data_IF_512624765059
#
_entry.id   IF_512624765059
#
_cell.length_a   1.000
_cell.length_b   1.000
_cell.length_c   1.000
_cell.angle_alpha   90.00
_cell.angle_beta   90.00
_cell.angle_gamma   90.00
#
_symmetry.space_group_name_H-M   'P 1'
#
loop_
_entity.id
_entity.type
_entity.pdbx_description
1 polymer ?
#
# COMPACT_ATOMS: atom_id res chain seq x y z
N UNK A 1 -19.42 9.32 16.58
CA UNK A 1 -19.66 9.21 15.13
C UNK A 1 -19.51 7.85 14.71
N UNK A 2 -20.19 7.04 14.30
CA UNK A 2 -20.21 5.53 14.18
C UNK A 2 -19.21 5.40 13.05
N UNK A 3 -19.75 6.05 11.87
CA UNK A 3 -19.24 6.59 10.45
C UNK A 3 -17.64 6.36 10.14
N UNK A 4 -17.12 7.26 11.01
CA UNK A 4 -16.23 7.57 10.75
C UNK A 4 -15.45 6.51 11.51
N UNK A 5 -15.52 5.67 12.54
CA UNK A 5 -15.09 4.61 13.02
C UNK A 5 -15.45 3.14 12.08
N UNK A 6 -16.10 3.24 11.67
CA UNK A 6 -16.53 2.16 9.94
C UNK A 6 -15.02 2.32 9.27
N UNK A 7 -15.08 4.04 8.58
CA UNK A 7 -14.32 4.59 7.31
C UNK A 7 -13.03 3.85 7.93
N UNK A 8 -12.34 4.40 8.88
CA UNK A 8 -10.95 3.65 9.39
C UNK A 8 -10.88 2.47 9.54
N UNK A 9 -11.69 1.33 10.55
CA UNK A 9 -11.62 -0.06 10.14
C UNK A 9 -11.33 -0.88 8.42
N UNK A 10 -12.69 -0.20 7.49
CA UNK A 10 -12.63 -0.74 6.30
C UNK A 10 -11.32 -0.16 6.00
N UNK A 11 -10.77 0.74 5.38
CA UNK A 11 -9.61 1.45 5.32
C UNK A 11 -8.65 0.54 6.19
N UNK A 12 -8.22 -0.05 7.30
CA UNK A 12 -7.00 -1.33 7.73
C UNK A 12 -7.15 -2.21 7.17
N UNK A 13 -8.26 -2.76 7.12
CA UNK A 13 -8.46 -4.01 6.26
C UNK A 13 -8.16 -4.19 4.85
N UNK A 14 -8.80 -3.40 4.01
CA UNK A 14 -8.66 -3.32 2.54
C UNK A 14 -6.87 -3.05 2.54
N UNK A 15 -6.26 -2.10 2.82
CA UNK A 15 -5.01 -1.58 2.77
C UNK A 15 -4.17 -3.08 3.25
N UNK A 16 -4.31 -3.36 4.29
CA UNK A 16 -3.88 -4.18 4.90
C UNK A 16 -3.74 -5.84 4.89
N UNK A 17 -4.98 -6.39 4.19
CA UNK A 17 -5.36 -7.31 3.63
C UNK A 17 -4.56 -6.89 1.86
N UNK A 18 -4.70 -5.70 1.12
CA UNK A 18 -3.84 -5.90 0.02
C UNK A 18 -2.43 -6.15 0.17
N UNK A 19 -1.82 -5.53 1.30
CA UNK A 19 -0.45 -5.06 1.35
C UNK A 19 0.18 -6.87 2.05
N UNK A 20 -0.49 -7.50 2.61
CA UNK A 20 -0.43 -8.81 3.08
C UNK A 20 -0.53 -9.72 1.74
N UNK A 21 -1.55 -10.14 1.03
CA UNK A 21 -1.52 -10.39 -0.54
C UNK A 21 -0.07 -10.27 -1.21
N UNK A 22 -0.02 -8.89 -1.29
CA UNK A 22 1.06 -8.50 -2.63
C UNK A 22 2.48 -9.27 -1.83
N UNK A 23 3.27 -8.90 -0.61
CA UNK A 23 4.08 -9.08 0.09
C UNK A 23 4.15 -10.42 0.30
N UNK A 24 2.68 -11.43 0.05
CA UNK A 24 3.14 -13.10 0.25
C UNK A 24 3.38 -13.08 -1.64
N UNK A 25 2.46 -12.32 -2.38
CA UNK A 25 3.10 -12.90 -3.93
C UNK A 25 4.31 -12.97 -4.66
N UNK A 26 4.85 -11.59 -3.65
CA UNK A 26 6.20 -11.24 -4.24
C UNK A 26 7.00 -12.57 -3.17
N UNK A 27 6.98 -12.98 -2.32
CA UNK A 27 7.67 -13.88 -1.28
C UNK A 27 7.42 -15.21 -2.39
N UNK A 28 6.49 -15.85 -2.68
CA UNK A 28 5.86 -16.54 -2.51
C UNK A 28 5.69 -17.49 -4.22
N UNK A 29 5.67 -16.23 -5.21
CA UNK A 29 5.93 -16.63 -6.49
C UNK A 29 6.36 -15.04 -7.24
N UNK A 30 7.93 -14.49 -7.17
CA UNK A 30 8.43 -13.46 -7.03
C UNK A 30 8.37 -13.58 -8.80
N UNK A 31 8.72 -14.54 -9.59
CA UNK A 31 8.69 -14.79 -11.29
C UNK A 31 7.42 -14.11 -11.65
N UNK A 32 6.68 -14.72 -11.77
CA UNK A 32 4.88 -13.97 -11.87
C UNK A 32 5.03 -13.03 -11.34
N UNK A 33 5.55 -12.52 -9.70
CA UNK A 33 4.76 -11.22 -9.47
C UNK A 33 5.74 -10.43 -10.97
N UNK A 34 6.89 -10.62 -11.24
CA UNK A 34 7.05 -9.68 -11.84
C UNK A 34 6.93 -9.92 -13.41
N UNK A 35 6.43 -11.08 -13.96
CA UNK A 35 5.48 -11.30 -15.17
C UNK A 35 4.87 -10.19 -15.27
N UNK A 36 3.97 -10.19 -14.16
CA UNK A 36 2.12 -9.12 -14.27
C UNK A 36 2.60 -7.93 -13.91
N UNK A 37 2.88 -7.33 -12.67
CA UNK A 37 3.54 -6.25 -11.69
C UNK A 37 4.46 -5.82 -11.65
N UNK A 38 5.28 -5.96 -11.75
CA UNK A 38 6.82 -5.62 -11.42
C UNK A 38 7.53 -5.99 -12.08
N UNK A 39 7.06 -5.48 -13.71
CA UNK A 39 8.08 -5.66 -15.22
C UNK A 39 8.62 -4.39 -15.13
N UNK A 40 9.60 -4.10 -14.56
CA UNK A 40 10.15 -2.66 -14.42
C UNK A 40 11.86 -3.06 -14.64
N UNK A 41 12.00 -3.49 -16.13
CA UNK A 41 13.68 -3.36 -17.05
C UNK A 41 13.75 -4.57 -16.41
N UNK A 42 15.17 -5.45 -15.79
CA UNK A 42 15.37 -6.94 -15.65
C UNK A 42 15.44 -6.98 -14.60
N UNK A 43 14.80 -8.60 -14.49
CA UNK A 43 14.43 -8.99 -13.31
C UNK A 43 15.37 -9.21 -12.07
N UNK A 44 15.18 -8.56 -10.95
CA UNK A 44 16.15 -8.66 -9.73
C UNK A 44 15.33 -9.33 -8.27
N UNK A 45 15.24 -11.15 -8.59
CA UNK A 45 14.68 -11.78 -7.52
C UNK A 45 15.27 -11.18 -5.93
N UNK A 46 16.23 -10.84 -5.60
CA UNK A 46 16.57 -10.51 -4.13
C UNK A 46 15.76 -9.05 -4.00
N UNK A 47 15.70 -7.69 -4.99
CA UNK A 47 15.01 -6.95 -4.73
C UNK A 47 13.62 -7.21 -4.58
N UNK A 48 12.84 -8.30 -5.39
CA UNK A 48 11.74 -8.43 -5.05
C UNK A 48 11.28 -8.84 -3.36
N UNK A 49 12.45 -9.72 -2.85
CA UNK A 49 12.34 -10.01 -1.56
C UNK A 49 12.82 -8.78 -0.61
N UNK A 50 13.42 -7.87 -1.22
CA UNK A 50 13.36 -6.39 -0.23
C UNK A 50 12.06 -6.20 0.16
N UNK A 51 11.56 -5.86 -1.06
CA UNK A 51 9.82 -4.91 -1.18
C UNK A 51 8.86 -5.91 -1.07
N UNK A 52 9.21 -7.02 -0.58
CA UNK A 52 8.23 -7.68 0.25
C UNK A 52 8.48 -7.89 1.65
N UNK A 53 9.66 -7.62 2.04
CA UNK A 53 10.06 -7.45 3.42
C UNK A 53 9.55 -6.31 4.15
N UNK A 54 9.07 -5.46 3.08
CA UNK A 54 8.53 -4.06 3.82
C UNK A 54 7.03 -4.43 3.46
N UNK A 55 6.60 -4.93 2.51
CA UNK A 55 4.61 -4.78 1.65
C UNK A 55 4.00 -5.81 2.58
N UNK A 56 4.56 -6.87 3.05
CA UNK A 56 3.74 -7.72 4.03
C UNK A 56 3.94 -7.67 5.51
N UNK A 57 4.96 -6.83 6.16
CA UNK A 57 4.89 -5.69 7.47
C UNK A 57 4.14 -5.21 7.46
N UNK A 58 3.62 -4.10 6.60
CA UNK A 58 2.75 -2.84 6.72
C UNK A 58 1.72 -3.36 6.76
N UNK A 59 1.01 -4.37 5.59
CA UNK A 59 0.26 -5.17 5.52
C UNK A 59 -0.35 -5.76 7.41
N UNK A 60 0.49 -6.62 7.68
CA UNK A 60 0.00 -7.00 8.97
C UNK A 60 -0.07 -6.22 10.43
N UNK A 61 0.76 -4.68 10.26
CA UNK A 61 0.75 -3.50 11.00
C UNK A 61 -0.65 -3.18 11.00
N UNK A 62 -1.79 -2.83 9.96
CA UNK A 62 -2.25 -2.44 9.83
C UNK A 62 -3.72 -3.36 9.91
N UNK A 63 -3.67 -4.55 9.70
CA UNK A 63 -4.30 -5.32 10.66
C UNK A 63 -4.35 -5.59 11.79
N UNK A 64 -2.95 -5.33 12.54
CA UNK A 64 -2.90 -5.66 13.91
C UNK A 64 -3.58 -4.35 14.88
N UNK A 65 -3.76 -3.13 13.85
CA UNK A 65 -3.98 -1.89 14.41
C UNK A 65 -5.72 -2.32 14.77
N UNK A 66 -6.52 -2.76 14.40
CA UNK A 66 -8.00 -3.57 13.98
C UNK A 66 -7.90 -4.22 16.06
N UNK A 67 -6.78 -4.74 16.55
CA UNK A 67 -7.38 -5.36 17.60
C UNK A 67 -6.57 -4.39 18.98
N UNK A 68 -5.40 -3.65 18.17
CA UNK A 68 -4.91 -2.33 19.38
C UNK A 68 -5.00 -1.07 18.31
N UNK A 69 -6.46 -0.49 18.71
CA UNK A 69 -6.29 0.83 18.64
C UNK A 69 -5.25 2.10 18.88
N UNK A 70 -4.65 1.84 19.97
CA UNK A 70 -3.74 2.65 19.73
C UNK A 70 -3.02 2.94 19.26
N UNK A 71 -2.37 1.67 18.24
CA UNK A 71 -1.57 1.64 17.07
C UNK A 71 -2.33 1.77 15.49
N UNK A 72 -3.39 2.41 15.46
CA UNK A 72 -4.19 3.65 14.16
C UNK A 72 -3.25 4.69 13.70
N UNK A 73 -3.15 5.24 14.51
CA UNK A 73 -2.49 6.41 13.71
C UNK A 73 -1.01 6.30 13.90
N UNK A 74 -0.10 5.16 14.48
CA UNK A 74 1.50 4.61 13.69
C UNK A 74 1.03 4.51 12.44
N UNK A 75 0.09 3.20 12.62
CA UNK A 75 -0.08 2.40 11.66
C UNK A 75 -0.42 3.17 10.54
N UNK A 76 -1.84 3.98 10.38
CA UNK A 76 -1.83 4.75 9.25
C UNK A 76 -1.05 6.29 8.52
N UNK A 77 -0.47 6.25 9.58
CA UNK A 77 0.80 7.97 9.38
C UNK A 77 2.04 6.85 8.74
N UNK A 78 1.80 5.50 8.95
CA UNK A 78 3.41 4.68 8.24
C UNK A 78 2.89 4.28 6.46
N UNK A 79 1.69 4.22 6.71
CA UNK A 79 0.81 3.43 5.39
C UNK A 79 0.69 4.55 4.64
N UNK A 80 0.65 6.03 5.20
CA UNK A 80 0.17 7.40 4.24
C UNK A 80 1.60 7.79 3.48
N UNK A 81 2.52 7.40 4.72
CA UNK A 81 4.00 7.95 3.73
C UNK A 81 4.14 7.30 2.86
N UNK A 82 4.52 5.81 3.09
CA UNK A 82 4.58 4.76 2.00
C UNK A 82 3.71 4.80 0.78
N UNK A 83 3.04 5.14 0.42
CA UNK A 83 1.61 5.31 -0.48
C UNK A 83 2.40 6.77 -1.14
N UNK A 84 2.23 7.76 -0.53
CA UNK A 84 2.98 8.93 -0.49
C UNK A 84 3.95 8.83 -1.77
N UNK A 85 5.07 8.43 -1.26
CA UNK A 85 6.30 7.48 -1.94
C UNK A 85 5.76 7.17 -3.24
N UNK A 86 5.68 6.28 -3.05
CA UNK A 86 4.90 5.45 -3.84
C UNK A 86 4.60 5.93 -5.25
N UNK A 87 3.41 7.29 -4.80
CA UNK A 87 2.58 7.90 -5.64
C UNK A 87 3.70 8.49 -6.34
N UNK A 88 4.55 9.23 -5.80
CA UNK A 88 5.94 10.28 -6.32
C UNK A 88 6.67 9.24 -7.16
N UNK A 89 7.02 8.25 -6.67
CA UNK A 89 7.76 7.03 -7.62
C UNK A 89 6.74 6.74 -9.06
N UNK A 90 5.99 6.62 -9.28
CA UNK A 90 4.78 6.09 -10.46
C UNK A 90 4.61 7.97 -11.27
N UNK A 91 4.61 8.86 -10.38
CA UNK A 91 4.67 10.12 -11.40
C UNK A 91 5.95 10.18 -11.77
N UNK A 92 7.34 10.11 -11.32
CA UNK A 92 8.28 10.03 -11.59
C UNK A 92 9.14 9.27 -12.95
N UNK A 93 8.33 8.02 -13.02
CA UNK A 93 8.33 6.87 -13.82
C UNK A 93 6.63 6.26 -13.92
N UNK A 94 6.46 6.94 -15.09
CA UNK A 94 5.22 6.60 -15.42
C UNK A 94 5.26 5.30 -16.94
N UNK A 95 6.53 4.90 -16.82
CA UNK A 95 6.12 3.98 -18.12
C UNK A 95 6.11 2.64 -17.53
N UNK A 96 4.96 2.42 -18.14
CA UNK A 96 4.37 0.87 -17.78
C UNK A 96 4.63 -0.20 -18.82
N UNK A 97 5.30 -1.39 -18.80
CA UNK A 97 5.34 -2.59 -19.60
C UNK A 97 4.29 -2.48 -20.50
N UNK A 98 2.95 -2.38 -19.94
CA UNK A 98 1.58 -2.18 -20.92
C UNK A 98 1.18 -0.85 -21.78
N UNK A 99 2.44 -0.19 -21.40
CA UNK A 99 1.88 1.48 -22.09
C UNK A 99 1.69 2.49 -21.09
N UNK A 100 2.36 3.49 -21.54
CA UNK A 100 2.26 5.01 -20.56
C UNK A 100 0.89 4.99 -19.88
N UNK A 101 -0.48 5.00 -20.73
CA UNK A 101 -2.02 5.02 -20.22
C UNK A 101 -1.62 4.12 -18.89
N UNK A 102 -1.52 3.06 -18.90
CA UNK A 102 -1.74 1.92 -17.72
C UNK A 102 -0.63 2.65 -16.33
N UNK A 103 0.37 3.18 -16.98
CA UNK A 103 1.22 3.68 -16.00
C UNK A 103 0.44 4.74 -15.10
N UNK A 104 -0.07 6.00 -16.11
CA UNK A 104 -0.70 6.80 -15.68
C UNK A 104 -2.24 6.52 -15.12
N UNK A 105 -2.72 5.48 -14.87
CA UNK A 105 -3.99 4.82 -14.07
C UNK A 105 -3.26 4.65 -13.10
N UNK A 106 -2.04 4.19 -12.56
CA UNK A 106 -1.60 3.51 -11.42
C UNK A 106 -0.89 4.50 -10.81
N UNK A 107 -0.50 5.98 -11.52
CA UNK A 107 -0.29 6.39 -10.74
C UNK A 107 -1.54 7.59 -10.09
N UNK A 108 -2.74 7.41 -11.01
CA UNK A 108 -3.50 8.31 -10.39
C UNK A 108 -4.61 7.29 -9.18
N UNK A 109 -4.32 6.05 -9.75
CA UNK A 109 -5.14 5.43 -8.24
C UNK A 109 -4.04 4.93 -6.79
N UNK A 110 -3.16 5.20 -7.13
CA UNK A 110 -1.86 5.30 -5.63
C UNK A 110 -2.14 6.88 -5.28
N UNK A 111 -2.10 7.92 -6.16
CA UNK A 111 -2.69 8.68 -5.67
C UNK A 111 -4.09 9.08 -4.72
N UNK A 112 -5.24 8.92 -5.07
CA UNK A 112 -6.37 8.67 -4.69
C UNK A 112 -6.04 8.09 -3.65
N UNK A 113 -5.91 6.62 -3.75
CA UNK A 113 -5.58 5.97 -2.20
C UNK A 113 -4.83 6.36 -1.13
N UNK A 114 -3.58 7.08 -0.98
CA UNK A 114 -2.85 8.03 -0.66
C UNK A 114 -3.84 9.02 0.23
N UNK A 115 -4.68 9.58 -0.29
CA UNK A 115 -6.09 10.27 -0.10
C UNK A 115 -7.17 9.72 0.98
N UNK A 116 -7.39 8.35 0.54
CA UNK A 116 -8.30 7.64 1.70
C UNK A 116 -7.53 7.71 2.77
N UNK A 117 -6.02 6.95 3.00
CA UNK A 117 -5.09 6.75 3.68
C UNK A 117 -4.88 8.06 4.37
N UNK A 118 -5.31 8.74 4.00
CA UNK A 118 -4.75 10.41 5.05
C UNK A 118 -6.02 10.80 5.94
N UNK A 119 -7.03 10.82 5.00
CA UNK A 119 -8.63 10.55 5.91
C UNK A 119 -8.98 9.71 6.51
N UNK A 120 -8.22 8.66 6.82
CA UNK A 120 -8.50 7.63 7.74
C UNK A 120 -7.18 7.92 8.86
N UNK A 121 -6.38 8.45 8.70
CA UNK A 121 -5.51 8.67 9.83
C UNK A 121 -6.03 10.31 10.58
N UNK A 122 -6.33 11.02 9.54
CA UNK A 122 -7.28 12.41 9.95
C UNK A 122 -8.23 11.89 11.53
N UNK A 123 -9.33 10.80 10.66
CA UNK A 123 -9.79 10.50 11.37
C UNK A 123 -9.34 9.66 12.93
N UNK A 124 -8.38 9.25 12.48
CA UNK A 124 -8.07 8.25 13.82
C UNK A 124 -7.17 9.23 14.66
N UNK A 125 -6.88 10.32 14.43
CA UNK A 125 -6.25 11.66 15.23
C UNK A 125 -6.81 12.31 16.05
N UNK A 126 -8.23 12.65 15.41
CA UNK A 126 -8.94 13.79 16.14
C UNK A 126 -10.16 13.07 17.03
N UNK A 127 -9.75 11.48 17.22
CA UNK A 127 -10.39 10.99 17.67
C UNK A 127 -10.43 10.83 19.23
N UNK A 128 -8.66 11.10 19.72
CA UNK A 128 -8.17 10.81 20.59
C UNK A 128 -8.60 12.14 21.39
#
# INVERSE_FOLDING_TARGET
>A
MPTRSRYVEVILVVFGAYSVGLGLFQWLAPETFFDTLGAFGIRNTHYIFDNASFELPLGLLLLGALRWPSWQVPALAFATAHWALHTLSHLIDTNHRAGATVGWLEFAALAISTGWLAVALWFSAIRR
#
